data_IF_325764248128
#
_entry.id   IF_325764248128
#
_cell.length_a   1.000
_cell.length_b   1.000
_cell.length_c   1.000
_cell.angle_alpha   90.00
_cell.angle_beta   90.00
_cell.angle_gamma   90.00
#
_symmetry.space_group_name_H-M   'P 1'
#
loop_
_entity.id
_entity.type
_entity.pdbx_description
1 polymer ?
#
# COMPACT_ATOMS: atom_id res chain seq x y z
N UNK A 1 -5.63 0.13 19.57
CA UNK A 1 -5.11 0.82 18.56
C UNK A 1 -5.41 -0.27 17.74
N UNK A 2 -6.35 -0.09 16.68
CA UNK A 2 -6.62 -1.05 15.70
C UNK A 2 -5.95 -1.48 14.58
N UNK A 3 -5.39 -2.32 14.51
CA UNK A 3 -4.56 -2.36 12.52
C UNK A 3 -6.10 -2.70 11.60
N UNK A 4 -5.97 -1.90 10.86
CA UNK A 4 -7.05 -1.29 9.71
C UNK A 4 -6.06 -1.61 8.50
N UNK A 5 -6.22 -3.18 7.38
CA UNK A 5 -5.39 -3.15 6.61
C UNK A 5 -5.67 -2.15 5.10
N UNK A 6 -5.06 -1.93 4.36
CA UNK A 6 -5.25 -0.82 3.44
C UNK A 6 -4.39 -2.03 1.96
N UNK A 7 -5.32 -1.71 0.80
CA UNK A 7 -4.73 -2.04 -0.50
C UNK A 7 -4.40 -0.40 -0.96
N UNK A 8 -3.25 -0.64 -1.41
CA UNK A 8 -2.25 0.11 -1.72
C UNK A 8 -2.14 -0.14 -3.08
N UNK A 9 -1.90 0.67 -4.28
CA UNK A 9 -1.49 0.47 -5.52
C UNK A 9 -0.68 1.47 -6.24
N UNK A 10 0.17 0.54 -7.21
CA UNK A 10 1.63 1.49 -7.20
C UNK A 10 2.28 0.46 -8.13
N UNK A 11 2.88 1.73 -9.17
CA UNK A 11 3.11 0.99 -10.31
C UNK A 11 2.33 0.08 -10.98
N UNK A 12 1.01 0.06 -11.12
CA UNK A 12 0.17 -1.26 -11.66
C UNK A 12 0.36 -2.62 -10.23
N UNK A 13 1.07 -2.41 -9.96
CA UNK A 13 1.15 -3.61 -8.31
C UNK A 13 -0.04 -3.34 -7.57
N UNK A 14 -0.62 -4.22 -6.53
CA UNK A 14 -1.29 -3.99 -5.71
C UNK A 14 -0.78 -4.53 -4.32
N UNK A 15 -0.60 -3.72 -3.31
CA UNK A 15 -0.07 -4.64 -1.90
C UNK A 15 -1.27 -4.22 -0.69
N UNK A 16 -1.44 -5.56 -0.52
CA UNK A 16 -2.05 -5.81 1.01
C UNK A 16 -1.34 -5.15 2.03
N UNK A 17 -1.71 -4.38 3.23
CA UNK A 17 -0.67 -3.70 4.02
C UNK A 17 -1.11 -3.66 5.04
N UNK A 18 -0.60 -3.73 6.63
CA UNK A 18 -1.01 -3.24 7.66
C UNK A 18 -0.09 -2.12 8.19
N UNK A 19 -0.13 -1.09 8.43
CA UNK A 19 0.34 -0.23 8.84
C UNK A 19 1.18 -0.56 10.13
N UNK A 20 2.32 0.42 9.88
CA UNK A 20 3.12 1.15 9.45
C UNK A 20 4.39 0.56 8.43
N UNK A 21 4.36 -0.93 8.35
CA UNK A 21 5.36 -1.35 7.48
C UNK A 21 5.49 -1.34 6.32
N UNK A 22 3.97 -0.78 5.46
CA UNK A 22 3.91 -0.99 4.24
C UNK A 22 4.36 0.39 3.38
N UNK A 23 5.06 1.47 4.54
CA UNK A 23 5.59 2.68 3.81
C UNK A 23 6.62 2.17 3.38
N UNK A 24 7.63 1.39 3.73
CA UNK A 24 9.02 0.89 3.07
C UNK A 24 8.54 0.08 1.60
N UNK A 25 7.93 -1.01 1.29
CA UNK A 25 7.76 -1.63 1.00
C UNK A 25 6.73 -0.39 -0.46
N UNK A 26 6.06 0.27 -0.21
CA UNK A 26 5.62 1.22 -1.32
C UNK A 26 6.86 2.30 -1.89
N UNK A 27 7.43 3.03 -1.37
CA UNK A 27 8.54 3.61 -1.52
C UNK A 27 9.54 3.19 -2.25
N UNK A 28 10.17 1.70 -2.48
CA UNK A 28 11.03 1.27 -3.13
C UNK A 28 9.94 0.43 -3.96
N UNK A 29 8.74 0.06 -4.62
CA UNK A 29 8.57 -0.02 -5.30
C UNK A 29 8.28 1.05 -6.35
N UNK A 30 7.88 2.29 -5.61
CA UNK A 30 8.45 3.51 -6.35
C UNK A 30 9.31 3.98 -7.02
N UNK A 31 10.80 3.46 -6.28
CA UNK A 31 12.13 3.72 -6.74
C UNK A 31 12.19 2.94 -8.25
N UNK A 32 11.76 1.34 -7.86
CA UNK A 32 12.11 0.21 -8.56
C UNK A 32 11.39 0.38 -9.98
N UNK A 33 9.94 1.16 -9.95
CA UNK A 33 9.63 1.40 -10.99
C UNK A 33 9.12 2.97 -11.73
N UNK A 34 10.12 3.34 -11.18
CA UNK A 34 10.07 5.00 -11.61
C UNK A 34 8.79 5.83 -11.49
N UNK A 35 8.32 5.70 -10.45
CA UNK A 35 6.74 6.19 -9.92
C UNK A 35 6.85 6.84 -9.13
N UNK A 36 5.69 7.81 -9.18
CA UNK A 36 6.18 9.67 -8.03
C UNK A 36 5.00 9.07 -7.09
N UNK A 37 4.07 8.24 -7.49
CA UNK A 37 3.03 8.69 -6.49
C UNK A 37 2.39 6.98 -6.22
N UNK A 38 1.91 6.89 -5.00
CA UNK A 38 0.82 5.26 -4.98
C UNK A 38 -0.25 5.85 -4.22
N UNK A 39 -1.47 4.99 -4.42
CA UNK A 39 -2.76 5.19 -3.25
C UNK A 39 -3.33 4.05 -2.55
N UNK A 40 -3.72 4.51 -2.02
CA UNK A 40 -4.07 3.81 -0.26
C UNK A 40 -5.77 4.11 -0.24
N UNK A 41 -6.21 2.66 -0.17
CA UNK A 41 -7.69 2.67 0.11
C UNK A 41 -7.92 1.93 1.27
N UNK A 42 -8.81 1.73 2.01
CA UNK A 42 -8.87 1.33 3.70
C UNK A 42 -9.58 -0.12 2.55
N UNK A 43 -8.71 -1.54 3.04
CA UNK A 43 -9.65 -2.29 3.05
C UNK A 43 -10.51 -3.08 3.62
N UNK A 44 -11.88 -2.50 3.39
CA UNK A 44 -12.96 -2.83 4.34
C UNK A 44 -13.02 -4.27 3.99
N UNK A 45 -13.19 -4.70 5.30
CA UNK A 45 -13.59 -6.63 6.07
C UNK A 45 -15.21 -6.45 5.19
N UNK A 46 -15.55 -7.04 4.48
CA UNK A 46 -16.76 -7.30 4.19
C UNK A 46 -17.10 -8.47 5.40
N UNK A 47 -18.47 -8.17 5.74
CA UNK A 47 -19.24 -8.65 7.06
C UNK A 47 -19.43 -10.16 6.83
#
# INVERSE_FOLDING_TARGET
MTFRPFLIHCAGLEYIALAPTSCIAVIEAMARHNVHGATARLLEARP
#
